data_IF_816454888306
#
_entry.id   IF_816454888306
#
_cell.length_a   1.000
_cell.length_b   1.000
_cell.length_c   1.000
_cell.angle_alpha   90.00
_cell.angle_beta   90.00
_cell.angle_gamma   90.00
#
_symmetry.space_group_name_H-M   'P 1'
#
loop_
_entity.id
_entity.type
_entity.pdbx_description
1 polymer ?
#
# COMPACT_ATOMS: atom_id res chain seq x y z
N UNK A 1 -10.74 1.74 -29.18
CA UNK A 1 -9.49 1.30 -28.21
C UNK A 1 -8.54 -0.40 -28.02
N UNK A 2 -7.56 -0.80 -28.87
CA UNK A 2 -7.33 -1.82 -28.81
C UNK A 2 -8.02 -2.64 -27.94
N UNK A 3 -8.21 -3.79 -28.37
CA UNK A 3 -9.27 -5.02 -27.57
C UNK A 3 -8.22 -5.93 -27.29
N UNK A 4 -7.07 -5.97 -26.96
CA UNK A 4 -5.77 -6.66 -26.86
C UNK A 4 -5.69 -7.28 -25.35
N UNK A 5 -6.02 -8.63 -25.56
CA UNK A 5 -5.66 -8.97 -23.78
C UNK A 5 -4.76 -8.56 -22.94
N UNK A 6 -3.09 -8.15 -23.90
CA UNK A 6 -2.37 -7.30 -23.07
C UNK A 6 -2.53 -5.78 -22.44
N UNK A 7 -3.60 -5.03 -23.49
CA UNK A 7 -3.82 -3.59 -22.87
C UNK A 7 -4.61 -3.83 -21.53
N UNK A 8 -5.75 -4.93 -21.53
CA UNK A 8 -6.63 -4.97 -20.41
C UNK A 8 -6.14 -5.35 -19.11
N UNK A 9 -4.96 -6.60 -19.48
CA UNK A 9 -3.94 -6.36 -17.97
C UNK A 9 -3.51 -5.31 -17.56
N UNK A 10 -2.55 -4.77 -18.50
CA UNK A 10 -1.77 -3.91 -18.00
C UNK A 10 -2.36 -2.46 -17.37
N UNK A 11 -3.49 -1.98 -17.80
CA UNK A 11 -4.59 -0.94 -17.39
C UNK A 11 -5.02 -1.63 -15.64
N UNK A 12 -5.38 -3.03 -15.60
CA UNK A 12 -5.64 -3.50 -14.36
C UNK A 12 -4.43 -3.27 -13.38
N UNK A 13 -3.26 -3.92 -13.95
CA UNK A 13 -1.75 -4.03 -12.89
C UNK A 13 -1.86 -2.40 -12.57
N UNK A 14 -1.87 -1.49 -13.79
CA UNK A 14 -1.31 -0.30 -13.23
C UNK A 14 -2.41 0.28 -12.08
N UNK A 15 -3.74 -0.04 -12.29
CA UNK A 15 -4.48 0.82 -11.49
C UNK A 15 -4.37 -0.09 -9.91
N UNK A 16 -4.18 -1.72 -9.87
CA UNK A 16 -3.80 -1.94 -8.59
C UNK A 16 -2.63 -1.64 -7.97
N UNK A 17 -1.52 -1.23 -9.23
CA UNK A 17 -0.35 -0.97 -8.36
C UNK A 17 -0.04 0.92 -7.74
N UNK A 18 -1.23 1.29 -8.27
CA UNK A 18 -1.49 2.34 -8.06
C UNK A 18 -2.19 2.51 -6.59
N UNK A 19 -3.13 1.59 -5.98
CA UNK A 19 -3.73 1.52 -4.91
C UNK A 19 -3.18 1.96 -3.52
N UNK A 20 -1.95 1.53 -3.22
CA UNK A 20 -0.94 1.67 -2.48
C UNK A 20 -0.70 3.73 -1.94
N UNK A 21 -0.87 4.22 -3.21
CA UNK A 21 -0.50 5.72 -2.91
C UNK A 21 -2.10 5.96 -2.03
N UNK A 22 -2.91 5.85 -2.84
CA UNK A 22 -4.52 6.04 -2.36
C UNK A 22 -4.01 5.46 -0.84
N UNK A 23 -3.90 4.85 -0.38
CA UNK A 23 -3.54 3.87 0.95
C UNK A 23 -2.25 4.89 1.79
N UNK A 24 -1.45 5.02 1.21
CA UNK A 24 -0.60 6.23 1.62
C UNK A 24 -1.28 7.47 1.98
N UNK A 25 -1.31 8.10 1.02
CA UNK A 25 -2.48 9.21 1.14
C UNK A 25 -3.39 9.43 2.32
N UNK A 26 -4.30 8.46 2.17
CA UNK A 26 -5.24 8.37 3.52
C UNK A 26 -4.63 8.18 4.75
N UNK A 27 -3.13 7.21 4.75
CA UNK A 27 -2.37 7.08 6.00
C UNK A 27 -2.40 8.06 6.79
N UNK A 28 -1.30 8.99 5.93
CA UNK A 28 -1.00 10.75 6.28
C UNK A 28 -2.51 11.45 6.69
N UNK A 29 -3.51 11.55 6.43
CA UNK A 29 -4.70 12.07 6.64
C UNK A 29 -4.77 11.52 7.68
N UNK A 30 -4.80 10.00 7.93
CA UNK A 30 -5.72 9.63 9.40
C UNK A 30 -4.38 9.87 10.38
N UNK A 31 -2.99 9.67 10.51
CA UNK A 31 -2.06 10.25 11.01
C UNK A 31 -2.44 11.74 11.52
N UNK A 32 -2.62 12.22 10.65
CA UNK A 32 -2.94 14.01 10.86
C UNK A 32 -4.23 14.01 11.73
N UNK A 33 -5.38 13.53 11.71
CA UNK A 33 -6.26 13.49 12.15
C UNK A 33 -6.72 12.95 13.90
N UNK A 34 -5.39 11.48 13.69
CA UNK A 34 -4.51 11.20 15.32
C UNK A 34 -4.21 12.08 16.04
N UNK A 35 -2.90 12.63 15.30
CA UNK A 35 -2.53 14.39 15.97
C UNK A 35 -3.47 15.25 17.04
N UNK A 36 -4.21 15.70 16.37
CA UNK A 36 -5.42 16.32 16.74
C UNK A 36 -6.56 15.95 17.59
N UNK A 37 -6.58 14.06 17.69
CA UNK A 37 -7.18 13.48 18.94
C UNK A 37 -8.57 13.67 18.21
N UNK A 38 -8.78 13.19 17.20
CA UNK A 38 -10.29 12.88 16.47
C UNK A 38 -10.36 11.36 16.57
N UNK A 39 -11.66 11.24 17.23
CA UNK A 39 -11.52 9.43 16.92
C UNK A 39 -11.41 8.66 15.77
N UNK A 40 -11.34 7.56 16.27
CA UNK A 40 -10.48 6.25 15.34
C UNK A 40 -9.59 7.71 14.05
N UNK A 41 -9.40 8.39 14.48
CA UNK A 41 -8.31 9.29 13.50
C UNK A 41 -6.91 8.14 12.94
N UNK A 42 -6.65 7.61 13.89
CA UNK A 42 -5.51 6.66 13.47
C UNK A 42 -5.81 5.71 12.76
N UNK A 43 -7.04 5.57 12.55
CA UNK A 43 -7.22 3.79 11.63
C UNK A 43 -6.52 3.19 10.93
N UNK A 44 -6.53 4.36 9.68
CA UNK A 44 -5.63 3.94 8.87
C UNK A 44 -4.15 4.16 8.09
N UNK A 45 -3.57 4.92 9.92
CA UNK A 45 -2.26 5.07 9.70
C UNK A 45 -1.63 4.23 9.40
N UNK A 46 -0.13 4.29 8.93
CA UNK A 46 0.65 3.20 8.48
C UNK A 46 1.27 2.53 9.59
N UNK A 47 1.04 1.14 10.06
CA UNK A 47 1.51 0.32 11.01
C UNK A 47 2.78 0.65 11.96
N UNK A 48 3.77 0.80 11.15
CA UNK A 48 4.48 1.41 11.45
C UNK A 48 4.60 2.50 12.62
N UNK A 49 3.94 3.57 11.79
CA UNK A 49 3.54 4.94 12.59
C UNK A 49 2.50 4.70 13.95
N UNK A 50 1.59 3.77 13.62
CA UNK A 50 0.96 3.46 15.20
C UNK A 50 1.80 3.00 16.20
N UNK A 51 2.70 2.10 15.74
CA UNK A 51 3.09 1.50 16.83
C UNK A 51 4.40 2.09 17.55
N UNK A 52 5.37 3.04 16.54
CA UNK A 52 5.87 4.23 17.00
C UNK A 52 4.94 5.37 17.94
N UNK A 53 4.20 5.67 17.77
CA UNK A 53 3.41 7.10 18.38
C UNK A 53 2.72 5.71 19.90
N UNK A 54 2.62 4.54 20.02
CA UNK A 54 2.22 4.04 21.14
C UNK A 54 3.66 3.68 21.94
N UNK A 55 4.67 3.53 21.83
CA UNK A 55 5.90 3.23 22.37
C UNK A 55 6.42 4.40 22.65
N UNK A 56 6.63 5.45 22.03
CA UNK A 56 7.24 6.91 22.06
C UNK A 56 5.99 7.75 22.93
N UNK A 57 4.86 7.57 23.11
CA UNK A 57 4.06 8.43 23.52
C UNK A 57 3.97 10.00 23.08
N UNK A 58 4.50 9.52 21.64
CA UNK A 58 4.09 11.16 20.75
C UNK A 58 3.19 10.76 19.26
N UNK A 59 2.09 11.69 19.49
CA UNK A 59 1.52 11.67 18.19
C UNK A 59 1.99 12.23 17.19
N UNK A 60 3.10 12.87 17.72
CA UNK A 60 4.08 14.06 16.78
C UNK A 60 4.97 12.75 15.68
N UNK A 61 5.50 12.13 16.99
CA UNK A 61 6.36 10.84 15.68
C UNK A 61 5.71 10.17 14.60
N UNK A 62 4.18 9.92 15.38
CA UNK A 62 3.70 8.80 14.59
C UNK A 62 3.25 9.82 12.90
N UNK A 63 3.26 10.75 13.16
CA UNK A 63 2.57 12.12 11.94
C UNK A 63 3.66 12.12 10.92
N UNK A 64 5.09 12.42 11.77
CA UNK A 64 6.32 12.43 10.96
C UNK A 64 6.94 11.34 10.06
N UNK A 65 5.71 9.78 10.86
CA UNK A 65 7.05 8.87 10.21
C UNK A 65 6.28 8.39 9.10
N UNK A 66 4.57 8.72 9.42
CA UNK A 66 3.57 8.55 7.85
C UNK A 66 4.00 9.36 6.91
N UNK A 67 4.44 10.74 6.93
CA UNK A 67 4.77 11.43 5.99
C UNK A 67 6.28 10.68 5.03
N UNK A 68 7.54 10.35 6.19
CA UNK A 68 8.27 10.11 5.89
C UNK A 68 7.72 8.55 5.06
N UNK A 69 6.93 7.62 5.22
CA UNK A 69 6.91 6.58 4.93
C UNK A 69 6.39 6.94 3.24
N UNK A 70 5.41 7.86 3.59
CA UNK A 70 4.60 8.29 2.14
C UNK A 70 5.60 8.40 0.77
N UNK A 71 6.32 9.47 1.66
CA UNK A 71 7.64 10.01 0.59
C UNK A 71 8.16 8.63 -0.21
N UNK A 72 8.48 7.31 0.67
CA UNK A 72 9.48 6.02 0.12
C UNK A 72 8.20 5.48 -0.45
N UNK A 73 6.92 5.26 -0.06
CA UNK A 73 5.80 4.36 -0.66
C UNK A 73 5.50 5.01 -2.50
N UNK A 74 5.48 6.09 -2.64
CA UNK A 74 4.51 6.90 -3.46
C UNK A 74 5.71 6.73 -4.52
N UNK A 75 7.07 6.74 -5.02
CA UNK A 75 7.87 7.04 -6.05
C UNK A 75 8.18 5.37 -6.39
N UNK A 76 7.67 4.35 -5.57
CA UNK A 76 7.94 3.10 -5.44
C UNK A 76 6.83 2.48 -6.07
N UNK A 77 5.71 2.85 -5.69
CA UNK A 77 4.66 2.65 -6.27
C UNK A 77 4.53 3.18 -8.35
N UNK A 78 4.88 4.06 -7.62
CA UNK A 78 4.62 4.91 -9.50
C UNK A 78 6.14 3.93 -10.16
N UNK A 79 7.09 3.87 -10.11
CA UNK A 79 8.11 2.88 -11.00
C UNK A 79 7.84 1.71 -10.70
N UNK A 80 6.86 0.60 -9.98
CA UNK A 80 6.02 -0.18 -10.08
C UNK A 80 5.17 -0.08 -11.09
N UNK A 81 4.11 0.75 -11.34
CA UNK A 81 3.25 0.90 -12.10
C UNK A 81 3.91 0.68 -13.82
N UNK A 82 4.94 1.26 -13.98
CA UNK A 82 6.36 1.17 -15.00
C UNK A 82 6.25 -0.03 -15.72
N UNK A 83 5.78 -1.35 -14.99
CA UNK A 83 5.89 -2.50 -15.11
C UNK A 83 7.52 -3.04 -14.45
N UNK A 84 8.30 -2.40 -13.39
CA UNK A 84 9.61 -2.24 -13.04
C UNK A 84 9.22 -3.93 -11.79
N UNK A 85 9.61 -4.55 -11.77
CA UNK A 85 9.42 -5.58 -11.19
C UNK A 85 10.01 -5.28 -9.81
N UNK A 86 11.46 -5.22 -9.49
CA UNK A 86 12.04 -4.65 -8.47
C UNK A 86 11.69 -3.80 -7.71
N UNK A 87 10.99 -2.82 -8.41
CA UNK A 87 10.17 -1.88 -7.26
C UNK A 87 8.58 -1.96 -6.69
N UNK A 88 8.57 -3.37 -7.33
CA UNK A 88 7.03 -3.75 -6.99
C UNK A 88 7.08 -4.75 -5.95
N UNK A 89 8.17 -5.53 -5.89
CA UNK A 89 8.68 -6.25 -4.83
C UNK A 89 9.16 -5.60 -3.36
N UNK A 90 9.97 -4.17 -3.72
CA UNK A 90 10.13 -3.86 -2.90
C UNK A 90 9.26 -3.16 -1.97
N UNK A 91 8.35 -2.60 -2.39
CA UNK A 91 6.61 -1.81 -2.33
C UNK A 91 5.81 -2.95 -2.04
N UNK A 92 5.91 -4.49 -2.08
CA UNK A 92 5.10 -5.45 -1.31
C UNK A 92 5.55 -5.68 0.03
N UNK A 93 7.06 -5.54 -0.21
CA UNK A 93 8.23 -6.20 1.32
C UNK A 93 7.71 -4.77 2.38
N UNK A 94 7.32 -3.69 1.81
CA UNK A 94 6.94 -2.54 2.78
C UNK A 94 5.53 -2.60 2.99
N UNK A 95 4.76 -3.29 2.29
CA UNK A 95 2.96 -3.58 2.52
C UNK A 95 3.35 -4.52 3.34
N UNK A 96 4.63 -5.69 3.84
CA UNK A 96 4.16 -6.61 4.82
C UNK A 96 4.60 -6.44 6.14
N UNK A 97 5.76 -5.20 5.83
CA UNK A 97 6.05 -5.12 7.18
C UNK A 97 5.47 -3.77 7.94
N UNK A 98 4.68 -3.49 6.75
CA UNK A 98 3.62 -2.46 7.94
C UNK A 98 2.33 -3.14 8.26
N UNK A 99 1.88 -4.13 7.34
CA UNK A 99 0.47 -5.22 8.08
C UNK A 99 1.53 -5.64 9.68
N UNK A 100 2.57 -5.97 9.57
CA UNK A 100 3.40 -7.02 11.16
C UNK A 100 3.45 -6.02 12.19
N UNK A 101 3.74 -4.52 11.79
CA UNK A 101 3.81 -3.28 12.76
C UNK A 101 1.99 -3.30 13.18
N UNK A 102 1.21 -3.10 12.41
CA UNK A 102 -0.02 -3.01 12.34
C UNK A 102 -0.83 -4.42 13.57
N UNK A 103 -0.21 -5.56 13.15
CA UNK A 103 -0.70 -6.24 14.13
C UNK A 103 -0.09 -6.68 15.47
N UNK A 104 0.96 -5.90 15.37
CA UNK A 104 1.92 -5.68 16.87
C UNK A 104 1.59 -4.31 18.00
N UNK A 105 0.87 -3.28 16.56
CA UNK A 105 0.46 -2.27 17.31
C UNK A 105 -0.85 -2.58 18.45
N UNK A 106 -0.96 -1.75 19.75
CA UNK A 106 -2.23 -2.08 20.00
C UNK A 106 -3.31 -2.22 19.58
N UNK A 107 -4.20 -2.82 20.42
CA UNK A 107 -5.88 -3.26 19.59
C UNK A 107 -6.77 -2.46 20.83
N UNK A 108 -6.26 -1.29 21.10
CA UNK A 108 -7.39 -1.04 22.15
C UNK A 108 -8.92 -0.65 21.25
N UNK A 109 -9.91 -1.48 21.33
CA UNK A 109 -11.25 -0.71 20.82
C UNK A 109 -11.38 -1.51 19.42
N UNK A 110 -12.30 -0.74 18.64
CA UNK A 110 -12.36 -1.06 17.38
C UNK A 110 -11.86 -0.64 16.25
N UNK A 111 -11.03 0.53 16.75
CA UNK A 111 -10.08 0.89 15.88
C UNK A 111 -8.68 0.55 15.27
N UNK A 112 -7.90 -0.61 16.58
CA UNK A 112 -6.87 -1.58 16.10
C UNK A 112 -7.35 -2.45 14.85
N UNK A 113 -8.29 -2.74 15.15
CA UNK A 113 -8.73 -3.92 14.13
C UNK A 113 -9.01 -3.24 12.67
N UNK A 114 -9.63 -2.40 12.67
CA UNK A 114 -9.96 -1.47 11.26
C UNK A 114 -8.99 -1.10 10.86
N UNK A 115 -7.84 -1.22 11.67
CA UNK A 115 -6.64 -0.61 10.95
C UNK A 115 -5.97 -1.95 10.39
N UNK A 116 -5.48 -3.32 11.11
CA UNK A 116 -5.60 -4.16 10.68
C UNK A 116 -6.08 -4.86 9.66
N UNK A 117 -7.22 -4.93 9.40
CA UNK A 117 -7.99 -5.04 8.35
C UNK A 117 -7.80 -4.37 7.11
N UNK A 118 -7.58 -3.23 7.15
CA UNK A 118 -7.63 -2.48 6.25
C UNK A 118 -5.85 -2.64 5.33
N UNK A 119 -4.97 -2.65 6.18
CA UNK A 119 -3.66 -3.30 5.81
C UNK A 119 -4.07 -4.45 5.12
N UNK A 120 -4.61 -5.65 5.53
CA UNK A 120 -4.65 -6.75 5.06
C UNK A 120 -4.95 -6.10 4.08
N UNK A 121 -5.97 -5.69 3.34
CA UNK A 121 -6.95 -5.57 2.07
C UNK A 121 -5.89 -5.15 1.21
N UNK A 122 -5.16 -3.96 1.75
CA UNK A 122 -4.11 -3.15 0.79
C UNK A 122 -3.16 -3.70 0.63
N UNK A 123 -2.67 -5.23 1.04
CA UNK A 123 -1.60 -6.04 1.22
C UNK A 123 -2.08 -7.32 0.15
N UNK A 124 -3.42 -7.82 0.30
CA UNK A 124 -4.09 -8.49 -0.63
C UNK A 124 -4.03 -8.08 -1.95
N UNK A 125 -4.73 -6.75 -2.43
CA UNK A 125 -4.58 -6.23 -3.46
C UNK A 125 -3.16 -5.90 -4.36
N UNK A 126 -2.05 -5.86 -3.72
CA UNK A 126 -0.98 -6.02 -3.67
C UNK A 126 -0.48 -7.02 -4.86
N UNK A 127 -0.99 -7.92 -3.83
CA UNK A 127 -0.34 -9.86 -4.30
C UNK A 127 -1.20 -10.11 -5.28
N UNK A 128 -2.36 -9.22 -5.51
CA UNK A 128 -3.71 -9.37 -6.77
C UNK A 128 -2.93 -8.37 -8.10
N UNK A 129 -2.02 -7.60 -7.37
CA UNK A 129 -1.17 -7.21 -9.20
C UNK A 129 -0.43 -7.37 -9.40
N UNK A 130 0.22 -8.04 -8.48
CA UNK A 130 1.69 -9.09 -8.89
C UNK A 130 1.21 -10.58 -9.55
N UNK A 131 -0.05 -10.85 -9.40
CA UNK A 131 -0.39 -11.74 -10.53
C UNK A 131 -1.18 -11.32 -11.23
N UNK A 132 -1.77 -10.23 -11.67
CA UNK A 132 -1.63 -9.60 -13.12
C UNK A 132 -0.60 -8.93 -13.81
N UNK A 133 0.53 -8.77 -13.37
CA UNK A 133 1.59 -8.57 -13.48
C UNK A 133 2.40 -9.48 -14.56
N UNK A 134 2.24 -10.68 -14.07
CA UNK A 134 2.77 -12.31 -14.53
C UNK A 134 2.13 -12.78 -15.96
N UNK A 135 0.22 -11.82 -15.67
CA UNK A 135 -0.59 -12.41 -16.59
C UNK A 135 0.07 -11.14 -17.80
N UNK A 136 -0.41 -10.37 -17.24
CA UNK A 136 0.42 -9.04 -18.65
C UNK A 136 1.48 -9.42 -19.58
N UNK A 137 2.29 -10.07 -18.68
CA UNK A 137 3.48 -10.33 -19.03
C UNK A 137 3.52 -11.43 -20.24
N UNK A 138 2.74 -12.93 -19.88
CA UNK A 138 2.19 -14.02 -20.56
C UNK A 138 1.74 -14.02 -21.55
N UNK A 139 0.85 -13.02 -21.35
CA UNK A 139 -0.15 -12.10 -22.58
C UNK A 139 1.27 -11.58 -23.96
N UNK A 140 1.33 -10.62 -23.42
CA UNK A 140 2.58 -10.10 -24.44
C UNK A 140 3.28 -10.91 -25.24
N UNK A 141 4.24 -12.07 -24.62
CA UNK A 141 4.74 -13.26 -24.90
C UNK A 141 4.38 -13.78 -26.07
N UNK A 142 2.57 -13.96 -25.50
CA UNK A 142 2.16 -14.66 -26.61
C UNK A 142 1.80 -14.15 -27.77
N UNK A 143 1.47 -12.48 -28.13
CA UNK A 143 1.16 -11.93 -29.00
C UNK A 143 2.18 -11.40 -29.86
N UNK A 144 3.46 -11.35 -29.47
CA UNK A 144 5.01 -11.37 -29.93
C UNK A 144 5.38 -12.64 -30.59
N UNK A 145 4.88 -14.09 -29.86
CA UNK A 145 5.46 -15.00 -30.96
C UNK A 145 4.21 -15.56 -31.80
N UNK A 146 2.76 -14.94 -31.92
CA UNK A 146 1.78 -15.16 -33.01
C UNK A 146 2.28 -14.20 -33.90
N UNK A 147 3.30 -13.32 -33.47
CA UNK A 147 3.31 -12.25 -34.48
C UNK A 147 4.74 -12.71 -35.29
#
# INVERSE_FOLDING_TARGET
MSDKPFDKLLIAYQRLTLCPIIASLLGVISSFLFYFGVENGGALAPGLSLWAAAEFASPLTGLLLSFLLSFLYIPFALFAAKGKLPFYLALLSFLTVDLVFSALAPKDGAEGWIALCFHIAVLLLGLAGLIIYFLAKRALDNEKRGQ
#
